data_IF_320251191248
#
_entry.id   IF_320251191248
#
_cell.length_a   1.000
_cell.length_b   1.000
_cell.length_c   1.000
_cell.angle_alpha   90.00
_cell.angle_beta   90.00
_cell.angle_gamma   90.00
#
_symmetry.space_group_name_H-M   'P 1'
#
loop_
_entity.id
_entity.type
_entity.pdbx_description
1 polymer ?
#
# COMPACT_ATOMS: atom_id res chain seq x y z
N UNK A 1 -12.39 11.76 -23.42
CA UNK A 1 -12.64 11.90 -21.57
C UNK A 1 -11.24 11.38 -20.98
N UNK A 2 -10.25 12.17 -20.95
CA UNK A 2 -9.22 12.04 -20.49
C UNK A 2 -9.42 12.72 -19.12
N UNK A 3 -9.53 11.80 -17.93
CA UNK A 3 -9.52 11.45 -16.11
C UNK A 3 -8.01 12.15 -15.93
N UNK A 4 -7.84 13.21 -16.10
CA UNK A 4 -6.52 13.93 -15.32
C UNK A 4 -6.84 13.23 -13.84
N UNK A 5 -5.73 12.10 -13.24
CA UNK A 5 -6.16 11.72 -12.11
C UNK A 5 -5.07 12.01 -11.12
N UNK A 6 -5.44 13.51 -10.54
CA UNK A 6 -4.18 14.14 -9.45
C UNK A 6 -4.14 12.96 -8.75
N UNK A 7 -2.85 12.48 -8.92
CA UNK A 7 -1.73 11.29 -8.08
C UNK A 7 -1.94 11.94 -6.78
N UNK A 8 -2.81 11.35 -5.78
CA UNK A 8 -2.24 11.56 -4.16
C UNK A 8 -0.66 10.68 -3.71
N UNK A 9 -0.24 11.54 -3.39
CA UNK A 9 1.61 10.87 -3.32
C UNK A 9 1.40 10.54 -1.85
N UNK A 10 0.52 10.76 -1.42
CA UNK A 10 0.51 10.10 0.07
C UNK A 10 0.09 9.09 0.81
N UNK A 11 -0.27 8.16 -0.40
CA UNK A 11 -0.23 6.68 -0.07
C UNK A 11 0.69 5.75 0.37
N UNK A 12 1.62 6.65 -0.50
CA UNK A 12 3.25 6.12 -0.38
C UNK A 12 3.31 6.02 1.09
N UNK A 13 2.54 5.97 2.18
CA UNK A 13 3.29 5.39 3.19
C UNK A 13 4.48 4.87 3.16
N UNK A 14 5.73 4.88 3.15
CA UNK A 14 6.62 3.61 2.48
C UNK A 14 6.39 2.31 2.80
N UNK A 15 6.66 1.58 1.40
CA UNK A 15 6.43 0.89 0.77
C UNK A 15 8.00 0.48 1.28
N UNK A 16 8.22 0.13 2.24
CA UNK A 16 9.62 -0.50 2.40
C UNK A 16 9.53 -1.70 1.54
N UNK A 17 10.53 -1.69 0.47
CA UNK A 17 10.43 -2.35 -0.74
C UNK A 17 10.50 -4.02 -0.29
N UNK A 18 9.17 -3.91 -0.17
CA UNK A 18 8.57 -5.61 0.27
C UNK A 18 8.89 -6.30 -0.78
N UNK A 19 9.18 -7.72 0.08
CA UNK A 19 9.29 -8.56 -0.67
C UNK A 19 8.33 -9.30 -1.44
N UNK A 20 7.29 -8.55 -1.78
CA UNK A 20 6.32 -8.89 -2.92
C UNK A 20 5.82 -7.69 -3.66
N UNK A 21 7.16 -6.29 -3.35
CA UNK A 21 6.35 -5.24 -4.37
C UNK A 21 5.99 -5.80 -5.82
N UNK A 22 7.28 -6.67 -6.65
CA UNK A 22 6.85 -7.15 -7.89
C UNK A 22 5.52 -8.08 -8.30
N UNK A 23 4.74 -8.00 -7.52
CA UNK A 23 3.21 -8.12 -7.72
C UNK A 23 2.30 -7.55 -7.82
N UNK A 24 1.82 -7.94 -8.94
CA UNK A 24 0.23 -7.05 -9.69
C UNK A 24 -0.69 -7.31 -9.57
N UNK A 25 -0.61 -8.69 -9.30
CA UNK A 25 -2.37 -9.39 -9.42
C UNK A 25 -1.94 -10.48 -9.68
N UNK A 26 -3.10 -11.65 -9.54
CA UNK A 26 -3.10 -13.04 -9.80
C UNK A 26 -2.48 -13.76 -10.99
N UNK A 27 -2.37 -12.80 -11.99
CA UNK A 27 -2.22 -13.08 -13.42
C UNK A 27 -2.76 -14.22 -13.93
N UNK A 28 -4.19 -13.98 -13.94
CA UNK A 28 -5.41 -14.79 -14.57
C UNK A 28 -5.68 -14.75 -15.67
N UNK A 29 -6.38 -15.52 -16.75
CA UNK A 29 -6.88 -15.05 -17.98
C UNK A 29 -8.30 -15.76 -18.20
N UNK A 30 -9.16 -14.85 -17.60
CA UNK A 30 -10.55 -15.14 -16.80
C UNK A 30 -10.36 -16.05 -15.65
N UNK A 31 -10.58 -17.24 -15.43
CA UNK A 31 -10.33 -17.99 -13.89
C UNK A 31 -9.02 -19.05 -14.33
N UNK A 32 -8.05 -18.91 -15.31
CA UNK A 32 -6.94 -20.16 -15.53
C UNK A 32 -5.97 -18.77 -15.56
N UNK A 33 -4.92 -19.34 -14.08
CA UNK A 33 -3.59 -19.03 -13.95
C UNK A 33 -2.61 -19.62 -15.02
N UNK A 34 -2.19 -18.72 -15.78
CA UNK A 34 -0.75 -18.34 -16.47
C UNK A 34 0.44 -18.86 -15.60
N UNK A 35 1.18 -19.79 -16.34
CA UNK A 35 2.33 -20.42 -15.81
C UNK A 35 3.23 -18.78 -14.90
N UNK A 36 3.49 -17.85 -16.08
CA UNK A 36 4.20 -16.27 -15.07
C UNK A 36 3.39 -15.44 -15.55
N UNK A 37 2.83 -14.77 -14.80
CA UNK A 37 2.13 -13.48 -15.12
C UNK A 37 1.69 -12.78 -14.11
N UNK A 38 1.89 -11.23 -14.09
CA UNK A 38 1.48 -10.28 -13.13
C UNK A 38 2.44 -10.28 -11.85
N UNK A 39 3.96 -10.89 -11.94
CA UNK A 39 4.99 -10.93 -10.97
C UNK A 39 4.73 -12.64 -10.60
N UNK A 40 3.55 -13.59 -10.43
CA UNK A 40 3.38 -14.89 -9.97
C UNK A 40 3.84 -15.52 -10.83
N UNK A 41 4.50 -16.72 -10.21
CA UNK A 41 4.98 -17.70 -10.99
C UNK A 41 4.38 -19.08 -10.46
N UNK A 42 3.79 -20.06 -11.32
CA UNK A 42 3.17 -21.48 -10.81
C UNK A 42 1.99 -21.15 -9.60
N UNK A 43 2.16 -21.99 -9.09
CA UNK A 43 0.28 -21.76 -7.85
C UNK A 43 -0.47 -21.97 -8.63
N UNK A 44 -0.77 -22.42 -10.07
CA UNK A 44 -1.83 -22.39 -10.57
C UNK A 44 -3.32 -22.62 -9.88
N UNK A 45 -3.38 -23.87 -9.32
CA UNK A 45 -4.64 -24.17 -8.42
C UNK A 45 -4.88 -23.39 -7.10
N UNK A 46 -4.10 -22.72 -6.51
CA UNK A 46 -4.06 -21.66 -5.43
C UNK A 46 -4.08 -19.95 -6.24
N UNK A 47 -4.06 -19.95 -7.02
CA UNK A 47 -4.43 -18.58 -7.95
C UNK A 47 -5.60 -19.08 -8.60
N UNK A 48 -6.00 -19.70 -9.10
CA UNK A 48 -7.28 -20.12 -9.62
C UNK A 48 -8.56 -19.44 -8.86
N UNK A 49 -8.09 -20.62 -7.52
CA UNK A 49 -8.94 -20.56 -6.21
C UNK A 49 -9.23 -19.02 -5.70
N UNK A 50 -7.75 -18.52 -5.70
CA UNK A 50 -8.37 -17.21 -5.19
C UNK A 50 -8.69 -16.22 -6.58
N UNK A 51 -8.91 -16.57 -7.77
CA UNK A 51 -9.52 -15.62 -8.60
C UNK A 51 -10.79 -15.90 -8.41
N UNK A 52 -11.74 -16.81 -8.34
CA UNK A 52 -13.29 -17.67 -7.58
C UNK A 52 -13.37 -16.58 -6.46
N UNK A 53 -12.35 -16.78 -5.15
CA UNK A 53 -12.70 -15.50 -4.27
C UNK A 53 -13.04 -14.05 -4.39
N UNK A 54 -11.59 -13.40 -5.21
CA UNK A 54 -12.07 -11.95 -6.03
C UNK A 54 -13.08 -11.78 -6.46
N UNK A 55 -13.75 -13.11 -7.69
CA UNK A 55 -15.07 -12.68 -8.15
C UNK A 55 -16.24 -12.68 -7.34
N UNK A 56 -16.18 -13.51 -6.42
CA UNK A 56 -17.28 -13.63 -5.10
C UNK A 56 -17.64 -12.35 -4.29
N UNK A 57 -16.16 -11.95 -3.83
CA UNK A 57 -15.76 -10.33 -3.11
C UNK A 57 -16.84 -9.11 -4.01
N UNK A 58 -16.06 -9.36 -5.63
CA UNK A 58 -17.00 -8.21 -6.41
C UNK A 58 -18.16 -8.14 -6.95
N UNK A 59 -19.00 -9.36 -6.72
CA UNK A 59 -20.52 -10.05 -6.61
C UNK A 59 -20.87 -9.74 -5.34
N UNK A 60 -20.45 -9.31 -4.36
CA UNK A 60 -21.11 -9.41 -2.75
C UNK A 60 -21.75 -10.29 -2.20
N UNK A 61 -20.83 -11.35 -2.54
CA UNK A 61 -21.21 -12.68 -2.62
C UNK A 61 -20.38 -13.79 -1.63
N UNK A 62 -19.47 -12.48 -1.08
CA UNK A 62 -17.99 -13.08 0.54
C UNK A 62 -18.72 -13.17 1.99
N UNK A 63 -20.01 -12.13 2.47
CA UNK A 63 -20.12 -12.00 3.19
C UNK A 63 -20.71 -12.92 4.02
N UNK A 64 -19.66 -13.29 5.56
CA UNK A 64 -19.70 -13.96 6.60
C UNK A 64 -18.66 -14.82 6.05
N UNK A 65 -17.98 -15.04 5.34
CA UNK A 65 -16.48 -15.73 4.82
C UNK A 65 -15.27 -14.92 5.58
N UNK A 66 -14.56 -15.97 5.38
CA UNK A 66 -13.14 -15.55 5.37
C UNK A 66 -11.72 -16.50 4.33
N UNK A 67 -11.13 -16.39 4.26
CA UNK A 67 -9.80 -17.09 3.45
C UNK A 67 -8.92 -17.77 4.40
N UNK A 68 -8.30 -19.08 4.12
CA UNK A 68 -7.18 -19.42 4.70
C UNK A 68 -6.53 -19.98 3.43
N UNK A 69 -4.90 -19.64 3.88
CA UNK A 69 -4.12 -20.03 3.16
C UNK A 69 -2.84 -21.16 3.97
N UNK A 70 -3.18 -22.21 3.49
CA UNK A 70 -2.32 -23.14 4.06
C UNK A 70 -1.67 -23.79 3.36
N UNK A 71 -0.30 -24.07 4.18
CA UNK A 71 0.81 -24.90 3.11
C UNK A 71 2.25 -24.68 4.28
N UNK A 72 3.03 -25.17 2.97
CA UNK A 72 4.45 -24.87 3.72
C UNK A 72 5.03 -23.24 3.76
N UNK A 73 6.67 -23.66 4.70
CA UNK A 73 6.98 -21.86 4.48
C UNK A 73 7.40 -21.70 3.15
N UNK A 74 7.94 -20.20 2.60
CA UNK A 74 7.81 -20.10 1.48
C UNK A 74 7.16 -20.66 0.05
N UNK A 75 5.66 -21.16 0.25
CA UNK A 75 5.28 -21.47 -0.50
C UNK A 75 4.07 -20.57 -1.57
N UNK A 76 4.31 -19.29 -0.95
CA UNK A 76 4.08 -17.68 -1.38
C UNK A 76 2.83 -17.38 -1.09
N UNK A 77 2.41 -18.26 -0.08
CA UNK A 77 0.96 -17.55 0.89
C UNK A 77 0.54 -16.02 1.23
N UNK A 78 1.91 -15.00 1.52
CA UNK A 78 1.78 -13.92 1.83
C UNK A 78 1.36 -13.29 -0.14
N UNK A 79 2.40 -13.41 -0.67
CA UNK A 79 2.20 -13.24 -2.12
C UNK A 79 0.59 -13.84 -2.64
N UNK A 80 0.18 -14.44 -2.74
CA UNK A 80 -1.24 -14.88 -3.25
C UNK A 80 -2.28 -13.72 -2.10
N UNK A 81 -2.11 -13.86 -1.28
CA UNK A 81 -3.04 -12.42 -0.33
C UNK A 81 -3.01 -11.12 -0.91
N UNK A 82 -1.18 -11.05 -1.15
CA UNK A 82 -1.22 -9.49 -1.96
C UNK A 82 -1.69 -9.32 -2.91
N UNK A 83 -1.45 -10.48 -3.93
CA UNK A 83 -2.19 -10.45 -5.87
C UNK A 83 -4.05 -10.16 -5.36
N UNK A 84 -4.81 -11.12 -3.88
CA UNK A 84 -5.95 -11.26 -4.13
C UNK A 84 -6.58 -9.16 -3.95
N UNK A 85 -5.47 -8.61 -3.28
CA UNK A 85 -5.42 -7.40 -2.71
C UNK A 85 -5.72 -6.59 -4.31
N UNK A 86 -4.69 -6.85 -4.72
CA UNK A 86 -4.05 -6.03 -5.78
C UNK A 86 -5.19 -5.93 -7.35
N UNK A 87 -6.16 -7.34 -7.26
CA UNK A 87 -7.00 -7.48 -7.99
C UNK A 87 -7.99 -6.99 -7.44
N UNK A 88 -8.11 -6.55 -6.12
CA UNK A 88 -9.73 -6.30 -5.99
C UNK A 88 -9.61 -4.79 -6.15
N UNK A 89 -8.77 -4.08 -6.22
CA UNK A 89 -7.81 -2.45 -6.79
C UNK A 89 -7.07 -1.93 -6.56
N UNK A 90 -6.66 -0.97 -6.90
CA UNK A 90 -5.06 -0.44 -6.36
C UNK A 90 -5.37 0.58 -5.25
N UNK A 91 -6.37 1.05 -4.97
CA UNK A 91 -7.02 1.76 -3.70
C UNK A 91 -7.21 0.93 -2.73
N UNK A 92 -7.38 -0.38 -2.82
CA UNK A 92 -8.13 -1.31 -1.82
C UNK A 92 -7.01 -1.54 -0.60
N UNK A 93 -7.43 -1.13 0.27
CA UNK A 93 -6.63 -1.02 1.71
C UNK A 93 -5.84 -2.71 2.08
N UNK A 94 -4.68 -2.57 1.81
CA UNK A 94 -4.35 -3.89 2.11
C UNK A 94 -3.09 -3.86 3.62
N UNK A 95 -3.71 -4.74 4.86
CA UNK A 95 -3.45 -4.20 5.99
C UNK A 95 -2.82 -5.86 6.66
N UNK A 96 -1.16 -5.89 6.21
CA UNK A 96 -0.74 -7.15 7.23
C UNK A 96 -0.44 -6.69 8.49
N UNK A 97 -0.46 -8.66 8.65
CA UNK A 97 -0.07 -8.28 10.25
C UNK A 97 -0.29 -9.77 10.76
N UNK A 98 1.65 -9.52 11.40
CA UNK A 98 1.51 -11.30 12.17
C UNK A 98 0.72 -11.21 13.21
N UNK A 99 0.38 -12.63 13.75
CA UNK A 99 -0.72 -12.52 14.58
C UNK A 99 0.35 -12.60 15.85
N UNK A 100 1.62 -12.02 15.91
CA UNK A 100 2.14 -11.85 17.05
C UNK A 100 1.82 -10.31 17.50
N UNK A 101 1.68 -9.84 16.73
CA UNK A 101 1.78 -8.18 16.60
C UNK A 101 0.99 -7.65 17.61
N UNK A 102 -0.34 -8.07 17.99
CA UNK A 102 -1.51 -8.49 18.74
C UNK A 102 -1.18 -8.28 19.81
N UNK A 103 -0.38 -9.01 20.32
CA UNK A 103 0.03 -9.16 22.08
C UNK A 103 0.89 -7.88 21.99
N UNK A 104 0.29 -6.51 22.24
CA UNK A 104 1.14 -5.23 22.90
C UNK A 104 0.70 -5.47 24.30
N UNK A 105 1.91 -4.76 25.16
CA UNK A 105 2.01 -4.30 26.29
C UNK A 105 1.12 -2.96 26.50
N UNK A 106 1.00 -2.29 25.17
CA UNK A 106 1.17 -0.62 25.13
C UNK A 106 -0.41 -0.45 24.23
N UNK A 107 -1.27 -1.35 23.81
CA UNK A 107 -2.64 -1.63 23.38
C UNK A 107 -3.23 -2.48 23.77
N UNK A 108 -4.63 -3.02 24.18
CA UNK A 108 -5.55 -3.85 24.21
C UNK A 108 -5.78 -4.42 23.62
N UNK A 109 -5.47 -5.70 23.25
CA UNK A 109 -6.09 -6.72 22.03
C UNK A 109 -7.40 -6.45 21.26
N UNK A 110 -8.25 -6.10 21.48
CA UNK A 110 -9.65 -5.63 20.94
C UNK A 110 -9.49 -4.62 20.20
N UNK A 111 -8.64 -3.62 21.29
CA UNK A 111 -8.63 -2.07 20.62
C UNK A 111 -7.90 -1.99 19.11
N UNK A 112 -6.51 -3.20 19.39
CA UNK A 112 -5.46 -3.40 18.31
C UNK A 112 -6.27 -3.66 17.09
N UNK A 113 -7.37 -4.93 17.21
CA UNK A 113 -8.05 -5.68 16.34
C UNK A 113 -8.96 -4.54 15.63
N UNK A 114 -9.78 -3.78 16.46
CA UNK A 114 -10.70 -2.72 15.53
C UNK A 114 -9.41 -1.76 14.84
N UNK A 115 -8.48 -1.02 15.40
CA UNK A 115 -7.60 -0.35 14.56
C UNK A 115 -7.60 -1.59 13.17
N UNK A 116 -6.97 -2.49 13.13
CA UNK A 116 -6.98 -2.97 12.17
C UNK A 116 -7.95 -3.00 11.31
N UNK A 117 -8.99 -3.38 11.75
CA UNK A 117 -10.28 -3.73 10.55
C UNK A 117 -10.42 -2.23 10.00
N UNK A 118 -10.41 -1.21 11.09
CA UNK A 118 -10.78 0.05 10.37
C UNK A 118 -9.93 0.83 9.51
N UNK A 119 -8.55 0.07 9.56
CA UNK A 119 -7.93 0.45 8.52
C UNK A 119 -7.94 -0.47 7.18
N UNK A 120 -8.43 -1.41 7.50
CA UNK A 120 -8.76 -1.92 6.22
C UNK A 120 -10.40 -1.95 5.46
N UNK A 121 -10.74 -1.01 6.19
CA UNK A 121 -12.11 -0.16 5.55
C UNK A 121 -11.76 0.94 4.86
N UNK A 122 -11.65 1.09 3.33
CA UNK A 122 -11.43 2.35 2.79
C UNK A 122 -12.96 2.86 2.48
N UNK A 123 -12.48 4.30 2.45
CA UNK A 123 -13.53 5.08 1.93
C UNK A 123 -13.61 6.52 0.80
N UNK A 124 -13.75 6.24 -0.38
CA UNK A 124 -13.45 7.03 -1.03
C UNK A 124 -14.38 8.15 -1.34
N UNK A 125 -14.51 9.36 -0.88
CA UNK A 125 -15.10 10.40 -0.44
C UNK A 125 -15.07 11.35 -1.86
N UNK A 126 -15.88 11.83 -2.54
CA UNK A 126 -16.19 12.43 -3.78
C UNK A 126 -16.98 13.64 -3.63
N UNK A 127 -16.26 14.76 -3.75
CA UNK A 127 -16.09 16.13 -3.85
C UNK A 127 -16.18 17.23 -4.69
N UNK A 128 -17.44 17.53 -5.14
CA UNK A 128 -17.46 18.58 -6.36
C UNK A 128 -17.01 19.64 -6.14
N UNK A 129 -16.20 20.71 -6.10
CA UNK A 129 -15.41 21.71 -5.52
C UNK A 129 -15.14 22.89 -7.12
N UNK A 130 -15.92 23.86 -7.26
CA UNK A 130 -15.54 24.96 -8.35
C UNK A 130 -13.90 25.71 -8.27
N UNK A 131 -13.51 25.43 -9.28
CA UNK A 131 -12.00 25.66 -9.02
C UNK A 131 -11.87 26.69 -10.48
N UNK A 132 -10.82 27.88 -10.00
CA UNK A 132 -10.71 28.60 -10.90
C UNK A 132 -9.25 27.68 -12.33
N UNK A 133 -8.81 27.66 -13.08
CA UNK A 133 -8.20 26.92 -13.91
C UNK A 133 -7.66 27.55 -15.32
N UNK A 134 -6.25 27.68 -15.57
CA UNK A 134 -6.27 28.57 -16.80
C UNK A 134 -4.21 29.43 -16.76
N UNK A 135 -3.91 29.16 -17.96
CA UNK A 135 -2.91 30.09 -17.98
C UNK A 135 -3.12 31.52 -17.72
N UNK A 136 -1.62 31.53 -16.80
CA UNK A 136 -1.57 32.84 -15.67
C UNK A 136 -1.15 34.10 -17.29
N UNK A 137 -1.74 35.34 -18.07
CA UNK A 137 -1.63 35.62 -18.37
C UNK A 137 -0.86 37.14 -17.95
N UNK A 138 -1.43 37.29 -16.64
CA UNK A 138 -0.59 38.95 -15.77
C UNK A 138 -0.81 38.61 -14.81
N UNK A 139 0.11 38.66 -13.65
CA UNK A 139 0.68 38.57 -12.73
C UNK A 139 1.00 39.95 -11.67
N UNK A 140 -0.08 40.68 -10.80
CA UNK A 140 0.64 41.49 -9.31
C UNK A 140 0.44 41.52 -8.77
N UNK A 141 1.94 41.45 -7.56
CA UNK A 141 1.68 41.41 -5.96
C UNK A 141 1.84 42.92 -5.61
N UNK A 142 0.84 42.85 -4.84
CA UNK A 142 0.72 44.11 -3.91
C UNK A 142 1.43 43.95 -2.66
N UNK A 143 2.40 45.01 -2.42
CA UNK A 143 3.44 44.97 -1.24
C UNK A 143 3.06 45.59 -0.53
N UNK A 144 2.92 45.79 1.30
CA UNK A 144 3.33 46.56 2.08
C UNK A 144 4.43 46.30 2.80
N UNK A 145 4.94 47.17 3.81
CA UNK A 145 5.68 47.52 4.85
C UNK A 145 5.51 46.33 6.07
N UNK A 146 6.11 45.74 6.53
CA UNK A 146 6.62 44.86 7.63
C UNK A 146 6.32 46.02 8.47
N UNK A 147 4.81 45.26 9.81
CA UNK A 147 4.64 45.96 10.86
C UNK A 147 5.95 46.47 11.89
N UNK A 148 6.80 45.31 11.99
CA UNK A 148 7.75 45.66 13.07
C UNK A 148 8.76 45.53 12.41
N UNK A 149 9.41 45.57 11.08
CA UNK A 149 10.38 46.05 10.35
C UNK A 149 9.94 46.57 9.01
N UNK A 150 10.37 48.26 8.69
CA UNK A 150 9.93 48.90 7.88
C UNK A 150 10.79 48.63 6.68
N UNK A 151 11.69 48.02 6.83
CA UNK A 151 12.85 47.89 5.27
C UNK A 151 12.36 45.80 4.51
N UNK A 152 11.08 45.47 5.38
CA UNK A 152 10.87 44.70 5.04
C UNK A 152 9.46 44.69 4.25
N UNK A 153 9.44 44.13 3.06
CA UNK A 153 7.82 44.11 2.39
C UNK A 153 7.36 43.07 2.42
N UNK A 154 5.81 42.79 2.77
CA UNK A 154 5.33 41.63 2.87
C UNK A 154 4.28 41.42 1.79
N UNK A 155 3.57 40.48 1.19
CA UNK A 155 2.74 40.66 -0.08
C UNK A 155 1.34 40.73 1.40
N UNK A 156 0.56 42.39 0.35
CA UNK A 156 -0.69 41.93 0.88
C UNK A 156 -1.73 42.01 0.60
N UNK A 157 -1.61 41.52 -1.27
CA UNK A 157 -2.61 41.04 -1.99
C UNK A 157 -2.03 40.75 -3.21
N UNK A 158 -3.00 40.19 -4.30
CA UNK A 158 -2.37 40.47 -5.82
C UNK A 158 -3.54 40.24 -6.59
N UNK A 159 -3.23 40.34 -7.83
CA UNK A 159 -4.46 40.69 -8.77
C UNK A 159 -3.45 39.17 -9.70
N UNK A 160 -4.24 38.99 -9.88
CA UNK A 160 -4.53 37.59 -11.51
C UNK A 160 -5.25 37.45 -12.45
N UNK A 161 -4.58 37.63 -13.74
CA UNK A 161 -5.72 37.39 -14.67
C UNK A 161 -5.05 35.95 -15.51
N UNK A 162 -5.66 35.13 -15.97
CA UNK A 162 -6.15 33.71 -16.07
C UNK A 162 -6.74 33.73 -17.52
N UNK A 163 -6.35 32.81 -18.42
CA UNK A 163 -7.08 32.36 -19.53
C UNK A 163 -7.04 31.24 -19.87
N UNK A 164 -8.18 30.55 -20.49
CA UNK A 164 -8.39 29.21 -21.07
C UNK A 164 -8.48 29.77 -22.46
N UNK A 165 -8.87 28.59 -23.25
CA UNK A 165 -8.73 28.58 -24.67
C UNK A 165 -10.07 29.69 -25.73
N UNK A 166 -10.93 29.41 -24.53
CA UNK A 166 -12.25 30.34 -25.04
C UNK A 166 -13.05 31.63 -23.59
N UNK A 167 -12.37 31.83 -23.10
CA UNK A 167 -12.74 32.57 -21.66
C UNK A 167 -11.24 32.84 -20.93
N UNK A 168 -11.26 34.66 -20.42
CA UNK A 168 -10.11 34.87 -19.80
C UNK A 168 -10.95 35.51 -18.45
N UNK A 169 -10.24 35.21 -17.62
CA UNK A 169 -10.80 36.30 -16.20
C UNK A 169 -9.69 36.81 -14.74
N UNK A 170 -10.17 38.13 -14.73
CA UNK A 170 -9.19 38.58 -13.94
C UNK A 170 -9.45 38.09 -12.15
N UNK A 171 -9.30 38.17 -11.53
CA UNK A 171 -8.94 37.63 -10.31
C UNK A 171 -8.34 38.23 -9.09
N UNK A 172 -9.30 39.18 -7.86
CA UNK A 172 -8.27 39.46 -7.13
C UNK A 172 -8.30 38.86 -5.82
N UNK A 173 -7.30 38.69 -4.62
CA UNK A 173 -6.63 38.11 -4.09
C UNK A 173 -6.17 38.41 -2.71
N UNK A 174 -6.24 37.66 -1.75
CA UNK A 174 -6.15 38.09 -0.49
C UNK A 174 -4.64 37.90 -0.21
N UNK A 175 -4.09 38.51 0.93
CA UNK A 175 -2.48 37.87 1.55
C UNK A 175 -2.08 36.52 1.65
N UNK A 176 -3.04 35.44 1.40
CA UNK A 176 -2.59 33.89 1.79
C UNK A 176 -2.39 33.55 0.46
N UNK A 177 -3.13 33.76 -0.77
CA UNK A 177 -2.42 33.70 -1.97
C UNK A 177 -1.65 34.17 -2.69
N UNK A 178 -1.11 35.57 -2.01
CA UNK A 178 -0.22 35.89 -2.69
C UNK A 178 1.00 35.46 -2.26
N UNK A 179 0.77 35.10 -1.23
CA UNK A 179 2.23 34.35 -0.40
C UNK A 179 1.66 33.33 -1.35
N UNK A 180 1.40 32.00 -1.18
CA UNK A 180 1.46 30.93 -2.07
C UNK A 180 2.43 31.72 -3.83
N UNK A 181 0.90 32.27 -4.24
CA UNK A 181 1.92 32.78 -5.45
C UNK A 181 3.24 33.33 -5.89
N UNK A 182 4.15 33.89 -4.44
CA UNK A 182 5.42 34.15 -4.50
C UNK A 182 5.99 32.72 -4.24
N UNK A 183 5.65 31.75 -3.03
CA UNK A 183 6.77 30.69 -2.84
C UNK A 183 6.53 29.66 -4.21
N UNK A 184 5.33 29.74 -4.74
CA UNK A 184 5.52 28.65 -6.16
C UNK A 184 6.29 29.32 -7.02
N UNK A 185 6.54 30.78 -6.72
CA UNK A 185 6.94 31.11 -8.26
C UNK A 185 6.34 31.08 -9.30
N UNK A 186 5.18 31.54 -9.33
CA UNK A 186 3.95 31.28 -10.18
C UNK A 186 3.99 32.87 -11.19
N UNK A 187 4.70 32.74 -12.51
CA UNK A 187 4.51 33.72 -13.46
C UNK A 187 3.48 33.78 -14.86
N UNK A 188 4.03 34.61 -15.63
CA UNK A 188 3.46 34.31 -16.72
C UNK A 188 3.34 33.08 -17.58
N UNK A 189 2.43 32.39 -18.47
CA UNK A 189 3.04 31.58 -19.22
C UNK A 189 2.45 30.34 -18.23
N UNK A 190 2.55 30.16 -16.98
CA UNK A 190 2.24 29.42 -15.87
C UNK A 190 0.65 28.34 -15.93
N UNK A 191 0.72 27.78 -15.96
CA UNK A 191 -1.12 26.62 -16.15
C UNK A 191 -0.97 26.55 -14.63
N UNK A 192 -2.19 27.22 -13.88
CA UNK A 192 -2.30 27.30 -12.37
C UNK A 192 -3.99 26.28 -12.23
N UNK A 193 -4.27 26.17 -11.10
CA UNK A 193 -5.88 25.62 -10.20
C UNK A 193 -5.56 26.73 -9.25
N UNK A 194 -6.85 26.95 -8.95
CA UNK A 194 -7.33 28.02 -7.59
C UNK A 194 -8.34 27.30 -7.59
N UNK A 195 -8.15 26.75 -6.11
CA UNK A 195 -9.76 25.69 -5.28
C UNK A 195 -9.78 27.18 -4.06
N UNK A 196 -10.76 28.69 -4.43
CA UNK A 196 -11.13 29.36 -3.50
C UNK A 196 -11.49 28.82 -2.22
N UNK A 197 -12.78 27.87 -1.82
CA UNK A 197 -13.24 27.40 -1.01
C UNK A 197 -12.11 26.52 -0.05
N UNK A 198 -11.06 26.18 -0.68
CA UNK A 198 -9.47 25.30 0.17
C UNK A 198 -8.77 26.45 0.08
N UNK A 199 -9.00 27.97 -0.28
CA UNK A 199 -7.68 28.58 -0.27
C UNK A 199 -6.29 28.14 -0.70
N UNK A 200 -6.35 27.63 -1.71
CA UNK A 200 -5.16 27.02 -2.14
C UNK A 200 -4.82 27.22 -3.31
N UNK A 201 -3.67 28.06 -4.19
CA UNK A 201 -3.05 27.77 -5.34
C UNK A 201 -2.08 26.89 -6.06
N UNK A 202 -2.16 25.96 -7.35
CA UNK A 202 -1.26 24.85 -7.22
C UNK A 202 -0.90 25.30 -8.97
N UNK A 203 0.27 25.44 -8.95
CA UNK A 203 0.95 25.22 -10.01
C UNK A 203 1.44 24.04 -10.86
N UNK A 204 0.53 23.81 -12.14
CA UNK A 204 0.30 22.77 -12.61
C UNK A 204 1.49 22.03 -13.67
N UNK A 205 2.20 23.28 -14.43
CA UNK A 205 3.29 23.05 -15.30
C UNK A 205 3.23 24.84 -15.63
N UNK A 206 3.88 24.58 -16.89
CA UNK A 206 4.01 25.67 -18.38
C UNK A 206 3.42 25.46 -19.08
N UNK A 207 2.76 26.55 -19.71
CA UNK A 207 1.77 26.23 -21.26
C UNK A 207 3.37 25.89 -21.98
N UNK A 208 2.54 25.31 -23.12
CA UNK A 208 3.32 24.55 -24.34
C UNK A 208 3.35 26.02 -25.01
N UNK A 209 2.54 26.70 -25.47
CA UNK A 209 2.76 28.04 -25.99
C UNK A 209 4.14 28.79 -25.61
N UNK A 210 4.35 29.33 -24.30
CA UNK A 210 5.06 29.96 -23.92
C UNK A 210 6.23 29.32 -23.52
N UNK A 211 6.36 28.14 -23.81
CA UNK A 211 7.93 27.25 -23.67
C UNK A 211 8.41 27.42 -25.43
N UNK A 212 7.38 27.28 -26.44
CA UNK A 212 7.73 27.59 -27.94
C UNK A 212 7.95 28.90 -28.43
N UNK A 213 7.37 30.25 -27.78
CA UNK A 213 7.92 31.68 -27.32
C UNK A 213 8.61 31.95 -27.17
N UNK A 214 9.34 31.34 -26.08
CA UNK A 214 10.43 31.56 -25.13
C UNK A 214 11.67 30.93 -25.72
N UNK A 215 11.69 29.95 -26.94
CA UNK A 215 12.69 28.85 -27.57
C UNK A 215 13.58 28.25 -26.40
N UNK A 216 12.84 27.68 -25.09
CA UNK A 216 13.54 26.91 -24.11
C UNK A 216 14.18 25.79 -24.90
N UNK A 217 14.98 25.72 -24.86
CA UNK A 217 15.76 23.99 -25.13
C UNK A 217 15.45 22.76 -24.40
N UNK A 218 15.65 23.10 -22.48
CA UNK A 218 15.60 22.75 -21.50
C UNK A 218 14.46 23.00 -20.16
N UNK A 219 13.60 22.63 -20.09
CA UNK A 219 12.19 22.75 -19.04
C UNK A 219 12.36 21.94 -17.64
N UNK A 220 12.39 22.07 -16.66
CA UNK A 220 12.17 20.91 -15.75
C UNK A 220 10.39 21.38 -15.06
N UNK A 221 10.09 22.31 -15.98
CA UNK A 221 8.61 22.38 -15.46
C UNK A 221 7.96 21.37 -16.64
N UNK A 222 7.08 20.98 -15.87
CA UNK A 222 5.92 19.88 -17.22
C UNK A 222 5.21 21.08 -18.06
N UNK A 223 5.28 20.61 -19.14
CA UNK A 223 4.40 21.45 -20.40
C UNK A 223 3.24 21.02 -20.66
N UNK A 224 2.42 22.13 -20.83
CA UNK A 224 0.79 21.40 -20.56
C UNK A 224 0.19 22.55 -21.67
N UNK A 225 -0.66 22.05 -22.53
CA UNK A 225 -1.38 22.56 -23.34
C UNK A 225 -2.88 23.62 -22.34
N UNK A 226 -2.90 24.73 -22.99
CA UNK A 226 -3.53 25.45 -22.41
C UNK A 226 -5.18 25.02 -22.44
N UNK A 227 -5.85 24.93 -20.90
CA UNK A 227 -7.00 24.31 -20.67
C UNK A 227 -8.04 25.00 -21.78
N UNK A 228 -9.07 23.74 -22.29
CA UNK A 228 -10.16 24.67 -23.34
C UNK A 228 -11.65 24.94 -21.88
N UNK A 229 -12.49 25.24 -23.03
CA UNK A 229 -13.69 25.75 -21.85
C UNK A 229 -13.62 27.42 -20.71
N UNK A 230 -14.53 27.29 -20.10
CA UNK A 230 -14.86 27.86 -19.28
C UNK A 230 -13.22 28.32 -17.69
N UNK A 231 -12.64 29.47 -17.58
CA UNK A 231 -11.81 29.76 -16.30
C UNK A 231 -12.49 28.77 -15.47
N UNK A 232 -13.90 29.04 -14.70
CA UNK A 232 -14.19 28.70 -13.79
C UNK A 232 -14.93 27.29 -14.17
N UNK A 233 -14.70 26.01 -13.62
CA UNK A 233 -14.93 24.85 -13.43
C UNK A 233 -15.56 24.30 -12.23
N UNK A 234 -16.21 23.56 -12.62
CA UNK A 234 -16.51 22.25 -11.31
C UNK A 234 -15.81 21.25 -11.63
N UNK A 235 -15.43 20.82 -10.58
CA UNK A 235 -14.04 19.24 -10.72
C UNK A 235 -14.12 18.71 -9.74
N UNK A 236 -14.66 17.33 -9.83
CA UNK A 236 -15.03 16.33 -8.69
C UNK A 236 -14.03 15.89 -8.07
N UNK A 237 -13.45 15.92 -7.22
CA UNK A 237 -12.40 15.54 -6.26
C UNK A 237 -12.52 13.84 -5.34
N UNK A 238 -12.03 13.07 -5.69
CA UNK A 238 -11.56 11.93 -5.06
C UNK A 238 -11.07 11.67 -4.03
N UNK A 239 -11.15 11.60 -2.72
CA UNK A 239 -9.95 11.23 -1.66
C UNK A 239 -10.32 10.23 -1.18
N UNK A 240 -9.46 8.53 -1.15
CA UNK A 240 -9.14 7.37 -0.86
C UNK A 240 -8.44 7.76 0.57
N UNK A 241 -9.49 7.36 1.68
CA UNK A 241 -8.95 7.64 2.96
C UNK A 241 -9.51 6.07 3.78
N UNK A 242 -9.20 5.84 5.00
CA UNK A 242 -9.78 4.67 5.82
C UNK A 242 -10.68 5.56 6.92
N UNK A 243 -11.26 4.23 7.76
CA UNK A 243 -12.33 4.47 8.76
C UNK A 243 -10.83 4.77 9.72
N UNK A 244 -10.15 4.17 10.13
CA UNK A 244 -8.99 4.40 10.69
C UNK A 244 -8.88 6.21 10.65
N UNK A 245 -8.25 6.86 9.55
CA UNK A 245 -7.63 7.87 9.72
C UNK A 245 -8.65 8.75 9.41
N UNK A 246 -9.91 8.62 9.27
CA UNK A 246 -11.36 9.83 9.91
C UNK A 246 -11.48 9.85 11.36
N UNK A 247 -11.41 8.51 11.66
CA UNK A 247 -11.11 8.24 13.30
C UNK A 247 -10.31 9.44 13.95
N UNK A 248 -8.82 8.67 13.49
CA UNK A 248 -7.37 9.83 14.09
C UNK A 248 -8.24 11.34 13.88
N UNK A 249 -8.16 12.16 12.52
CA UNK A 249 -8.80 13.37 12.18
C UNK A 249 -10.02 13.86 13.65
N UNK A 250 -10.79 12.99 13.84
CA UNK A 250 -12.00 13.49 14.17
C UNK A 250 -11.35 13.51 16.04
N UNK A 251 -10.52 12.50 16.41
CA UNK A 251 -9.84 12.27 18.03
C UNK A 251 -9.41 13.60 18.15
N UNK A 252 -8.42 14.29 16.91
CA UNK A 252 -8.02 15.15 17.40
C UNK A 252 -8.60 16.54 17.63
N UNK A 253 -9.40 16.72 17.92
CA UNK A 253 -10.18 17.57 18.27
C UNK A 253 -10.02 19.21 16.84
N UNK A 254 -10.31 19.24 16.11
CA UNK A 254 -10.64 20.47 14.99
C UNK A 254 -9.66 20.48 14.28
N UNK A 255 -8.74 19.10 13.79
CA UNK A 255 -7.69 18.87 12.74
C UNK A 255 -8.71 18.51 11.47
N UNK A 256 -8.42 19.35 10.33
CA UNK A 256 -8.92 18.94 9.08
C UNK A 256 -8.51 17.79 8.57
N UNK A 257 -9.18 17.14 7.71
CA UNK A 257 -8.73 15.99 6.56
C UNK A 257 -6.78 16.42 6.61
N UNK A 258 -6.39 17.07 6.03
CA UNK A 258 -4.98 17.91 5.84
C UNK A 258 -3.95 17.48 7.00
N UNK A 259 -4.57 17.45 8.73
CA UNK A 259 -3.82 17.16 9.48
C UNK A 259 -3.36 15.62 9.61
N UNK A 260 -3.98 14.46 8.90
CA UNK A 260 -3.97 13.52 8.44
C UNK A 260 -2.53 13.45 7.48
N UNK A 261 -2.22 14.24 6.75
CA UNK A 261 -1.05 14.18 6.11
C UNK A 261 -0.05 14.88 6.05
N UNK A 262 0.05 15.04 7.26
CA UNK A 262 1.18 16.46 7.61
C UNK A 262 1.94 15.44 9.17
N UNK A 263 1.84 14.54 9.76
CA UNK A 263 2.22 14.02 10.62
C UNK A 263 2.09 14.98 11.82
N UNK A 264 0.48 14.61 12.76
CA UNK A 264 0.38 14.88 14.32
C UNK A 264 0.56 13.91 15.40
N UNK A 265 1.08 14.18 16.47
CA UNK A 265 0.82 12.88 17.61
C UNK A 265 0.00 12.27 17.21
N UNK A 266 0.29 10.77 18.18
CA UNK A 266 -0.54 9.89 17.46
C UNK A 266 -1.50 9.61 19.19
N UNK A 267 -2.59 9.31 19.23
CA UNK A 267 -3.36 9.25 20.12
C UNK A 267 -3.49 8.00 20.43
N UNK A 268 -3.12 7.26 21.41
CA UNK A 268 -2.84 5.52 21.23
C UNK A 268 -4.41 5.23 21.63
N UNK A 269 -5.32 5.64 21.84
CA UNK A 269 -6.70 5.03 22.25
C UNK A 269 -7.58 5.92 21.26
N UNK A 270 -8.37 5.31 20.22
CA UNK A 270 -9.73 5.98 20.06
C UNK A 270 -11.26 5.59 20.72
N UNK A 271 -11.58 6.90 21.18
CA UNK A 271 -12.74 6.45 22.19
C UNK A 271 -13.83 6.35 20.98
N UNK A 272 -15.00 5.29 21.76
CA UNK A 272 -15.95 4.82 20.72
C UNK A 272 -17.16 6.02 20.72
N UNK A 273 -17.27 6.74 20.74
CA UNK A 273 -17.86 8.21 20.71
C UNK A 273 -17.49 8.36 19.53
N UNK A 274 -16.07 8.92 19.13
CA UNK A 274 -15.69 9.96 18.15
C UNK A 274 -15.93 8.54 17.34
N UNK A 275 -15.67 7.17 16.91
CA UNK A 275 -16.10 6.16 16.07
C UNK A 275 -17.28 5.94 15.78
N UNK A 276 -18.22 6.45 16.50
CA UNK A 276 -19.57 6.32 16.23
C UNK A 276 -19.91 7.90 15.64
N UNK A 277 -19.92 8.80 15.85
CA UNK A 277 -19.63 10.17 15.11
C UNK A 277 -19.06 9.78 13.61
N UNK A 278 -17.96 9.42 13.44
CA UNK A 278 -17.54 8.89 11.93
C UNK A 278 -18.52 7.79 10.85
N UNK A 279 -18.85 7.05 11.50
CA UNK A 279 -19.71 6.42 11.56
C UNK A 279 -21.11 6.52 10.77
N UNK A 280 -21.48 7.54 11.61
CA UNK A 280 -22.55 8.06 11.26
C UNK A 280 -22.33 9.03 10.00
N UNK A 281 -21.25 9.89 10.13
CA UNK A 281 -20.96 11.17 8.99
C UNK A 281 -20.95 10.32 7.95
N UNK A 282 -20.01 9.41 7.76
CA UNK A 282 -20.01 8.50 6.56
C UNK A 282 -20.99 7.91 5.90
N UNK A 283 -22.07 7.71 7.05
CA UNK A 283 -23.05 7.07 6.40
C UNK A 283 -23.96 8.29 5.35
N UNK A 284 -24.13 8.94 6.30
CA UNK A 284 -24.41 10.08 5.59
C UNK A 284 -23.66 10.58 4.31
N UNK A 285 -22.89 10.58 3.71
CA UNK A 285 -22.22 10.85 2.58
C UNK A 285 -22.52 9.88 1.62
N UNK A 286 -22.17 8.18 1.87
CA UNK A 286 -22.94 7.30 1.17
C UNK A 286 -24.05 7.85 1.02
N UNK A 287 -25.43 7.98 1.98
CA UNK A 287 -26.24 8.18 1.18
C UNK A 287 -27.07 9.56 0.69
N UNK A 288 -25.67 10.45 0.55
CA UNK A 288 -25.62 11.85 -0.53
C UNK A 288 -25.06 11.06 -1.69
N UNK A 289 -24.94 9.90 -1.94
CA UNK A 289 -23.72 9.20 -3.01
C UNK A 289 -22.51 10.02 -2.65
N UNK A 290 -22.15 10.62 -1.90
CA UNK A 290 -20.76 11.03 -1.68
C UNK A 290 -19.50 10.58 -1.25
N UNK A 291 -20.20 9.61 -1.32
CA UNK A 291 -19.02 8.34 -0.73
C UNK A 291 -19.00 7.08 -0.53
N UNK A 292 -17.88 6.36 -1.45
CA UNK A 292 -18.00 4.73 -1.61
C UNK A 292 -16.86 4.05 -0.53
N UNK A 293 -17.81 3.25 -0.02
CA UNK A 293 -17.22 2.44 0.92
C UNK A 293 -16.72 1.08 0.22
N UNK A 294 -14.99 0.82 0.67
CA UNK A 294 -14.17 -0.62 -0.07
C UNK A 294 -13.98 -1.74 1.05
N UNK A 295 -14.60 -2.27 0.94
CA UNK A 295 -13.56 -3.31 1.78
C UNK A 295 -12.25 -3.75 1.37
N UNK A 296 -11.30 -2.93 2.52
CA UNK A 296 -10.33 -3.85 2.32
C UNK A 296 -10.01 -5.63 2.42
N UNK A 297 -8.19 -5.50 2.58
CA UNK A 297 -7.94 -7.03 3.13
C UNK A 297 -7.07 -6.78 4.29
N UNK A 298 -7.10 -7.50 5.14
CA UNK A 298 -6.64 -8.10 6.44
C UNK A 298 -5.75 -9.43 6.16
N UNK A 299 -4.45 -9.09 5.97
CA UNK A 299 -4.08 -10.27 6.08
C UNK A 299 -3.19 -10.52 7.66
N UNK A 300 -3.54 -11.92 8.19
CA UNK A 300 -2.97 -12.47 9.24
C UNK A 300 -2.22 -13.48 9.06
N UNK A 301 -0.54 -13.22 9.43
CA UNK A 301 0.27 -14.42 9.21
C UNK A 301 0.15 -15.09 10.54
N UNK A 302 1.09 -16.57 10.62
CA UNK A 302 1.05 -17.20 11.53
C UNK A 302 -0.49 -17.12 12.41
N UNK A 303 -1.35 -17.52 11.71
CA UNK A 303 -2.95 -17.03 12.63
C UNK A 303 -2.84 -18.28 13.32
N UNK A 304 -2.10 -19.62 13.82
CA UNK A 304 -2.09 -20.25 14.94
C UNK A 304 -1.38 -19.92 15.87
N UNK A 305 -0.72 -18.86 15.89
CA UNK A 305 -0.25 -17.99 16.87
C UNK A 305 -1.66 -17.08 18.30
N UNK A 306 -2.73 -17.07 17.30
CA UNK A 306 -3.76 -16.05 18.26
C UNK A 306 -4.22 -17.06 19.09
N UNK A 307 -5.05 -16.55 19.64
CA UNK A 307 -5.68 -17.11 20.77
C UNK A 307 -6.76 -16.90 20.74
N UNK A 308 -7.84 -17.99 21.49
CA UNK A 308 -9.41 -18.13 21.51
C UNK A 308 -10.03 -17.07 21.54
N UNK A 309 -9.64 -15.90 22.30
CA UNK A 309 -10.57 -14.43 22.56
C UNK A 309 -10.25 -13.76 21.31
N UNK A 310 -8.98 -13.95 20.37
CA UNK A 310 -8.69 -12.96 19.62
C UNK A 310 -9.74 -13.69 18.35
N UNK A 311 -9.82 -15.55 18.35
CA UNK A 311 -10.65 -15.94 16.99
C UNK A 311 -12.29 -15.35 17.17
N UNK A 312 -12.63 -15.41 18.88
CA UNK A 312 -13.87 -15.27 19.16
C UNK A 312 -14.31 -13.89 18.39
N UNK A 313 -13.45 -12.67 18.68
CA UNK A 313 -13.57 -11.32 18.24
C UNK A 313 -13.64 -11.27 16.82
N UNK A 314 -12.38 -11.66 16.06
CA UNK A 314 -12.50 -12.10 14.61
C UNK A 314 -13.97 -12.70 14.18
N UNK A 315 -14.13 -13.69 14.54
CA UNK A 315 -15.61 -14.51 13.84
C UNK A 315 -16.63 -13.42 14.21
N UNK A 316 -17.15 -13.00 15.45
CA UNK A 316 -17.86 -11.69 15.18
C UNK A 316 -17.48 -10.62 14.46
N UNK A 317 -16.53 -10.72 14.20
CA UNK A 317 -16.35 -9.00 13.38
C UNK A 317 -16.57 -9.21 11.65
N UNK A 318 -16.68 -11.07 11.31
CA UNK A 318 -17.11 -11.58 9.76
C UNK A 318 -18.26 -11.20 9.80
N UNK A 319 -19.07 -10.99 10.28
CA UNK A 319 -20.99 -11.05 10.94
C UNK A 319 -21.22 -9.37 10.66
N UNK A 320 -20.39 -8.45 10.61
CA UNK A 320 -20.49 -6.75 9.89
C UNK A 320 -20.78 -7.48 8.14
N UNK A 321 -21.87 -6.21 8.01
CA UNK A 321 -21.98 -6.36 6.54
C UNK A 321 -20.50 -5.62 5.97
N UNK A 322 -19.85 -4.79 6.53
CA UNK A 322 -18.77 -3.48 6.13
C UNK A 322 -17.35 -4.34 6.66
N UNK A 323 -17.54 -6.05 6.72
CA UNK A 323 -16.42 -6.18 7.30
C UNK A 323 -15.15 -6.39 6.11
N UNK A 324 -13.80 -6.08 6.23
CA UNK A 324 -13.32 -6.18 5.20
C UNK A 324 -12.48 -7.74 5.59
N UNK A 325 -12.49 -8.08 3.70
CA UNK A 325 -11.87 -9.47 3.82
C UNK A 325 -10.63 -9.85 4.59
N UNK A 326 -10.52 -11.19 5.34
CA UNK A 326 -10.05 -11.77 6.49
C UNK A 326 -9.42 -12.62 5.47
N UNK A 327 -7.80 -12.61 5.84
CA UNK A 327 -7.39 -14.02 4.94
C UNK A 327 -6.17 -14.39 5.69
N UNK A 328 -6.61 -15.38 6.90
CA UNK A 328 -5.66 -16.40 7.57
C UNK A 328 -4.51 -16.73 6.90
N UNK A 329 -3.12 -16.38 7.11
CA UNK A 329 -1.89 -18.21 6.72
C UNK A 329 -1.35 -18.59 7.60
N UNK A 330 -1.51 -19.81 7.68
CA UNK A 330 -0.70 -21.17 8.14
C UNK A 330 0.15 -21.82 7.63
N UNK A 331 1.57 -21.95 8.24
CA UNK A 331 2.24 -22.97 8.01
C UNK A 331 1.94 -24.46 8.83
N UNK A 332 0.72 -24.62 9.77
CA UNK A 332 0.63 -25.80 10.69
C UNK A 332 -0.20 -26.27 10.38
N UNK A 333 0.03 -27.67 10.57
CA UNK A 333 -0.89 -28.71 10.46
C UNK A 333 -2.18 -28.71 11.57
N UNK A 334 -1.59 -29.74 12.47
CA UNK A 334 -2.91 -29.93 14.04
C UNK A 334 -1.90 -29.01 15.32
N UNK A 335 -2.55 -28.04 15.39
CA UNK A 335 -1.63 -27.59 16.58
C UNK A 335 -2.77 -27.32 18.09
N UNK A 336 -2.36 -27.32 19.87
CA UNK A 336 -3.44 -26.40 20.10
C UNK A 336 -3.73 -25.14 19.87
N UNK A 337 -4.98 -25.34 20.05
CA UNK A 337 -5.86 -23.53 19.92
C UNK A 337 -5.29 -22.97 20.94
N UNK A 338 -4.37 -21.60 21.10
CA UNK A 338 -3.66 -20.85 22.27
C UNK A 338 -4.91 -20.58 22.97
N UNK A 339 -4.97 -20.55 24.57
CA UNK A 339 -5.55 -20.38 25.72
C UNK A 339 -6.67 -21.37 25.96
N UNK A 340 -6.45 -22.94 25.42
CA UNK A 340 -7.39 -23.88 25.83
C UNK A 340 -6.24 -25.38 25.81
N UNK A 341 -6.93 -26.37 25.94
CA UNK A 341 -6.52 -27.92 25.84
C UNK A 341 -6.65 -28.34 24.57
N UNK A 342 -7.33 -27.49 23.80
CA UNK A 342 -8.29 -28.29 22.33
C UNK A 342 -6.98 -28.34 20.97
N UNK A 343 -6.81 -29.33 20.45
CA UNK A 343 -6.32 -29.70 19.28
C UNK A 343 -6.66 -29.55 18.16
N UNK A 344 -6.99 -28.52 17.76
CA UNK A 344 -7.61 -28.69 16.09
C UNK A 344 -6.78 -28.28 14.71
N UNK A 345 -7.15 -28.46 13.59
CA UNK A 345 -6.62 -28.43 12.46
C UNK A 345 -6.27 -27.14 12.37
N UNK A 346 -4.98 -26.26 11.89
CA UNK A 346 -4.50 -25.12 11.66
C UNK A 346 -4.02 -24.24 13.54
N UNK A 347 -4.84 -25.21 14.47
CA UNK A 347 -5.00 -24.47 15.72
C UNK A 347 -5.67 -23.38 15.45
N UNK A 348 -7.29 -23.35 14.85
CA UNK A 348 -7.96 -23.04 14.68
C UNK A 348 -9.46 -23.22 15.14
N UNK A 349 -10.23 -22.84 16.15
CA UNK A 349 -11.46 -23.26 16.29
C UNK A 349 -12.55 -23.70 15.50
N UNK A 350 -13.12 -25.01 15.57
CA UNK A 350 -14.04 -25.33 14.56
C UNK A 350 -15.01 -24.57 13.94
N UNK A 351 -15.69 -23.98 14.79
CA UNK A 351 -16.59 -22.89 14.42
C UNK A 351 -16.29 -21.74 13.38
N UNK A 352 -15.09 -21.38 13.25
CA UNK A 352 -14.22 -20.57 12.60
C UNK A 352 -14.20 -21.47 11.43
N UNK A 353 -13.43 -22.36 11.50
CA UNK A 353 -13.07 -22.88 10.10
C UNK A 353 -14.14 -23.30 9.32
N UNK A 354 -15.36 -23.27 9.61
CA UNK A 354 -16.60 -24.16 9.03
C UNK A 354 -16.74 -22.69 8.15
N UNK A 355 -16.20 -21.02 8.22
CA UNK A 355 -16.85 -20.43 7.75
C UNK A 355 -15.53 -20.03 6.94
N UNK A 356 -14.54 -20.49 6.73
CA UNK A 356 -13.44 -20.35 5.84
C UNK A 356 -13.34 -21.05 4.33
N UNK A 357 -13.04 -20.45 3.63
CA UNK A 357 -12.37 -21.03 1.97
C UNK A 357 -11.29 -21.26 2.36
N UNK A 358 -10.50 -22.15 2.34
CA UNK A 358 -9.54 -23.27 2.31
C UNK A 358 -8.68 -23.32 1.21
N UNK A 359 -7.41 -22.74 0.59
CA UNK A 359 -6.87 -22.50 -0.25
C UNK A 359 -5.31 -23.30 -0.20
N UNK A 360 -4.94 -24.15 -0.57
CA UNK A 360 -3.75 -24.97 -0.19
C UNK A 360 -3.12 -24.45 -1.27
N UNK A 361 -1.57 -24.09 -0.30
CA UNK A 361 -0.35 -23.92 -1.23
C UNK A 361 0.81 -25.05 -1.79
N UNK A 362 1.17 -25.05 -2.86
CA UNK A 362 1.79 -26.74 -2.58
C UNK A 362 3.91 -26.31 -2.62
N UNK A 363 4.38 -27.03 -2.29
CA UNK A 363 6.26 -27.07 -2.64
C UNK A 363 6.26 -26.35 -4.38
N UNK A 364 7.21 -25.73 -4.42
CA UNK A 364 7.53 -25.56 -5.78
C UNK A 364 8.68 -26.37 -6.04
N UNK A 365 8.30 -26.24 -7.77
CA UNK A 365 9.15 -27.64 -8.82
C UNK A 365 10.76 -26.79 -8.84
N UNK A 366 11.44 -27.85 -9.77
CA UNK A 366 12.72 -26.71 -9.67
C UNK A 366 12.44 -25.64 -11.25
N UNK A 367 12.17 -26.14 -12.09
CA UNK A 367 11.26 -24.77 -12.79
C UNK A 367 10.79 -23.81 -12.35
N UNK A 368 9.83 -23.79 -11.72
CA UNK A 368 9.08 -22.92 -10.60
C UNK A 368 10.06 -21.87 -9.68
N UNK A 369 11.05 -22.58 -9.49
CA UNK A 369 11.96 -22.25 -8.14
C UNK A 369 13.21 -21.26 -9.27
N UNK A 370 14.06 -21.93 -10.04
CA UNK A 370 14.36 -21.10 -11.32
C UNK A 370 13.83 -20.09 -11.30
N UNK A 371 12.66 -19.76 -12.35
CA UNK A 371 11.90 -18.56 -12.35
C UNK A 371 11.94 -17.68 -11.54
N UNK A 372 11.33 -18.26 -10.39
CA UNK A 372 11.26 -17.03 -9.47
C UNK A 372 12.58 -16.33 -9.02
N UNK A 373 13.77 -17.22 -8.91
CA UNK A 373 15.12 -16.54 -8.73
C UNK A 373 15.51 -15.49 -9.54
N UNK A 374 15.36 -15.97 -10.96
CA UNK A 374 15.49 -15.22 -12.16
C UNK A 374 14.96 -13.54 -12.24
N UNK A 375 13.43 -13.83 -11.76
CA UNK A 375 12.24 -12.30 -11.45
C UNK A 375 13.03 -11.51 -10.13
N UNK A 376 13.60 -12.40 -9.12
CA UNK A 376 13.81 -11.95 -8.24
C UNK A 376 15.37 -10.86 -8.53
N UNK A 377 16.14 -11.63 -9.04
CA UNK A 377 17.84 -11.31 -9.68
C UNK A 377 17.59 -10.11 -10.58
N UNK A 378 16.54 -10.07 -11.68
CA UNK A 378 16.06 -9.05 -12.50
C UNK A 378 15.01 -7.60 -11.77
N UNK A 379 14.44 -7.95 -10.50
CA UNK A 379 13.64 -6.64 -9.47
C UNK A 379 15.13 -6.13 -9.41
N UNK A 380 15.89 -7.17 -8.38
CA UNK A 380 16.96 -6.13 -7.84
C UNK A 380 17.83 -5.37 -8.17
N UNK A 381 17.86 -5.87 -10.16
CA UNK A 381 19.20 -5.65 -10.50
C UNK A 381 20.50 -6.24 -10.68
N UNK A 382 20.60 -7.50 -9.72
CA UNK A 382 21.76 -8.22 -9.45
C UNK A 382 22.02 -8.95 -10.89
N UNK A 383 22.98 -9.13 -11.44
CA UNK A 383 23.38 -9.81 -12.39
C UNK A 383 24.14 -11.10 -11.80
N UNK A 384 23.42 -12.46 -12.47
CA UNK A 384 23.60 -13.78 -11.87
C UNK A 384 24.30 -14.33 -13.52
N UNK A 385 25.27 -15.41 -12.79
CA UNK A 385 25.43 -16.87 -14.05
C UNK A 385 24.74 -17.56 -14.11
N UNK A 386 24.64 -17.60 -15.09
CA UNK A 386 23.70 -19.16 -15.51
C UNK A 386 24.19 -20.67 -14.20
N UNK A 387 25.56 -20.77 -14.32
CA UNK A 387 25.98 -21.62 -13.05
C UNK A 387 25.52 -21.62 -11.74
N UNK A 388 25.62 -20.23 -11.74
CA UNK A 388 24.91 -19.89 -10.24
C UNK A 388 23.75 -19.51 -10.18
N UNK A 389 23.46 -19.56 -11.02
CA UNK A 389 21.75 -19.76 -11.42
C UNK A 389 21.20 -21.07 -11.06
N UNK A 390 21.81 -21.91 -12.18
CA UNK A 390 21.55 -23.86 -11.43
C UNK A 390 21.89 -24.09 -10.01
N UNK A 391 23.35 -23.52 -9.56
CA UNK A 391 23.54 -24.10 -8.09
C UNK A 391 22.24 -23.28 -6.75
N UNK A 392 22.39 -22.16 -7.07
CA UNK A 392 20.94 -21.55 -6.40
C UNK A 392 19.77 -22.45 -6.46
N UNK A 393 19.03 -22.70 -7.62
CA UNK A 393 18.14 -23.81 -7.89
C UNK A 393 18.13 -25.20 -7.50
N UNK A 394 18.98 -25.69 -7.36
CA UNK A 394 19.57 -27.03 -6.75
C UNK A 394 19.45 -26.79 -5.08
N UNK A 395 20.67 -25.54 -4.80
CA UNK A 395 20.42 -25.27 -3.11
C UNK A 395 18.58 -25.12 -2.44
N UNK A 396 17.74 -24.54 -3.66
CA UNK A 396 16.58 -23.96 -3.31
C UNK A 396 15.45 -25.47 -3.20
N UNK A 397 15.73 -26.14 -3.92
CA UNK A 397 14.57 -28.03 -4.15
C UNK A 397 15.44 -28.15 -2.68
N UNK A 398 16.59 -28.37 -2.89
CA UNK A 398 17.29 -29.48 -1.56
C UNK A 398 16.89 -29.18 -0.13
N UNK A 399 16.78 -28.04 -0.16
CA UNK A 399 16.86 -27.04 1.30
C UNK A 399 14.81 -26.41 1.29
N UNK A 400 15.26 -24.86 1.16
CA UNK A 400 14.16 -24.02 0.69
C UNK A 400 14.38 -22.97 -0.22
N UNK A 401 13.09 -22.52 -0.87
CA UNK A 401 13.07 -21.43 -1.65
C UNK A 401 13.53 -20.26 -0.91
N UNK A 402 13.27 -19.70 0.14
CA UNK A 402 13.76 -18.99 1.20
C UNK A 402 14.99 -18.80 1.02
N UNK A 403 15.21 -19.97 1.35
CA UNK A 403 16.94 -20.09 1.98
C UNK A 403 17.57 -19.51 0.69
N UNK A 404 17.60 -20.66 0.05
CA UNK A 404 17.83 -19.88 -1.90
C UNK A 404 18.15 -18.32 -1.90
N UNK A 405 16.73 -17.70 -1.76
CA UNK A 405 16.54 -16.22 -2.29
C UNK A 405 17.62 -15.44 -1.57
N UNK A 406 17.62 -15.83 0.14
CA UNK A 406 18.57 -15.23 1.12
C UNK A 406 20.09 -15.08 0.60
N UNK A 407 20.16 -16.31 0.00
CA UNK A 407 21.96 -16.61 -0.65
C UNK A 407 21.83 -15.20 -1.34
N UNK A 408 21.56 -15.08 -2.10
CA UNK A 408 21.40 -13.97 -3.36
C UNK A 408 22.12 -12.82 -3.14
N UNK A 409 21.58 -11.84 -1.92
CA UNK A 409 22.36 -10.63 -1.54
C UNK A 409 23.58 -10.99 -0.73
N UNK A 410 24.02 -11.65 -0.16
CA UNK A 410 25.37 -11.79 0.71
C UNK A 410 26.42 -12.34 -0.27
N UNK A 411 25.65 -13.22 -1.68
CA UNK A 411 26.26 -13.61 -2.81
C UNK A 411 27.14 -12.70 -3.92
N UNK A 412 26.10 -11.47 -3.95
CA UNK A 412 26.55 -10.51 -4.81
C UNK A 412 27.55 -9.55 -3.82
N UNK A 413 27.05 -9.26 -2.61
CA UNK A 413 28.01 -8.35 -1.73
C UNK A 413 29.92 -9.52 -1.92
N UNK A 414 29.60 -10.42 -1.38
CA UNK A 414 30.80 -11.12 -2.00
C UNK A 414 31.60 -10.93 -3.51
N UNK A 415 30.77 -10.92 -4.51
CA UNK A 415 31.12 -10.69 -6.09
C UNK A 415 31.48 -9.55 -6.09
N UNK A 416 31.04 -8.56 -5.45
CA UNK A 416 31.67 -6.92 -5.25
C UNK A 416 32.89 -7.06 -4.39
N UNK A 417 33.15 -7.39 -3.72
CA UNK A 417 34.47 -7.80 -2.99
C UNK A 417 35.25 -8.20 -3.36
N UNK A 418 35.27 -9.15 -4.22
CA UNK A 418 36.49 -9.76 -5.65
C UNK A 418 36.34 -9.23 -6.65
N UNK A 419 35.62 -7.89 -6.73
CA UNK A 419 35.70 -7.04 -8.40
C UNK A 419 35.19 -8.51 -9.49
N UNK A 420 33.72 -8.97 -8.86
CA UNK A 420 33.36 -9.70 -10.09
C UNK A 420 32.03 -8.72 -10.43
N UNK A 421 31.75 -9.44 -11.57
CA UNK A 421 30.26 -8.09 -12.58
C UNK A 421 29.06 -8.75 -12.27
N UNK A 422 29.08 -10.23 -12.26
CA UNK A 422 28.08 -11.08 -11.67
C UNK A 422 28.48 -11.68 -9.77
N UNK A 423 27.34 -12.23 -9.96
CA UNK A 423 27.33 -13.63 -8.98
C UNK A 423 27.79 -14.55 -9.94
N UNK A 424 28.43 -15.26 -9.26
CA UNK A 424 29.64 -16.53 -10.00
C UNK A 424 29.39 -18.08 -9.15
N UNK A 425 29.17 -19.27 -9.32
CA UNK A 425 29.23 -20.17 -8.99
C UNK A 425 29.86 -20.17 -6.99
N UNK A 426 31.56 -19.99 -7.64
CA UNK A 426 31.96 -19.88 -6.07
C UNK A 426 31.27 -19.00 -5.35
N UNK A 427 31.31 -17.91 -5.61
CA UNK A 427 30.36 -16.88 -4.92
C UNK A 427 28.87 -17.68 -4.02
N UNK A 428 28.55 -17.93 -4.56
CA UNK A 428 27.17 -18.99 -4.03
C UNK A 428 27.55 -20.09 -3.01
N UNK A 429 28.34 -20.79 -3.41
CA UNK A 429 28.87 -22.08 -2.80
C UNK A 429 30.13 -21.72 -1.11
N UNK A 430 30.34 -20.43 -1.61
CA UNK A 430 31.28 -19.60 -0.30
C UNK A 430 30.27 -19.27 0.63
N UNK A 431 29.29 -18.33 0.38
CA UNK A 431 28.14 -17.92 0.94
C UNK A 431 27.32 -19.15 1.76
N UNK A 432 26.97 -20.17 0.91
CA UNK A 432 26.27 -21.63 1.64
C UNK A 432 27.30 -21.89 2.62
N UNK A 433 28.36 -22.12 2.54
CA UNK A 433 29.12 -22.35 3.69
C UNK A 433 29.17 -22.30 5.22
N UNK A 434 28.89 -20.65 5.06
CA UNK A 434 28.93 -19.37 6.07
C UNK A 434 27.45 -19.52 6.65
N UNK A 435 26.54 -19.73 5.96
CA UNK A 435 25.08 -19.10 6.16
C UNK A 435 24.35 -20.64 6.00
N UNK A 436 24.59 -21.59 7.25
CA UNK A 436 23.47 -23.22 6.92
C UNK A 436 22.10 -22.49 7.18
N UNK A 437 21.80 -23.23 6.18
CA UNK A 437 20.10 -23.61 5.94
C UNK A 437 19.90 -24.52 7.93
N UNK A 438 18.34 -23.84 7.69
CA UNK A 438 17.55 -24.74 8.63
C UNK A 438 17.79 -25.81 9.33
N UNK A 439 17.76 -26.93 8.39
CA UNK A 439 18.51 -28.91 8.65
C UNK A 439 19.13 -28.69 9.41
N UNK A 440 20.48 -28.15 8.48
CA UNK A 440 21.53 -28.14 8.94
C UNK A 440 21.98 -27.54 10.32
N UNK A 441 21.35 -26.72 10.55
CA UNK A 441 20.99 -25.79 11.82
C UNK A 441 21.06 -26.76 12.93
N UNK A 442 19.49 -27.64 12.89
CA UNK A 442 18.86 -28.13 13.70
C UNK A 442 19.76 -29.75 14.11
N UNK A 443 20.41 -30.04 12.95
CA UNK A 443 21.05 -31.39 13.21
C UNK A 443 22.55 -31.06 14.03
N UNK A 444 23.32 -29.77 13.75
CA UNK A 444 23.93 -28.96 14.29
C UNK A 444 23.99 -28.94 15.89
N UNK A 445 22.41 -28.29 16.06
CA UNK A 445 22.26 -28.31 17.66
C UNK A 445 22.19 -29.58 18.41
N UNK A 446 21.52 -30.16 17.63
CA UNK A 446 21.57 -32.07 18.37
C UNK A 446 23.02 -32.40 18.68
N UNK A 447 23.32 -32.84 17.74
CA UNK A 447 24.64 -33.21 17.77
C UNK A 447 26.00 -32.75 18.84
N UNK A 448 25.77 -31.32 19.11
CA UNK A 448 26.35 -30.45 20.08
C UNK A 448 25.27 -30.28 21.47
N UNK A 449 24.23 -30.78 21.49
CA UNK A 449 23.49 -30.70 22.66
C UNK A 449 23.88 -30.70 24.35
N UNK A 450 24.70 -31.17 24.36
CA UNK A 450 25.37 -31.70 25.79
C UNK A 450 26.30 -30.19 26.12
N UNK A 451 26.64 -29.28 24.77
CA UNK A 451 27.29 -28.39 25.37
C UNK A 451 26.39 -27.15 25.07
N UNK A 452 25.23 -26.86 24.68
CA UNK A 452 24.66 -25.54 24.99
C UNK A 452 23.54 -26.53 25.98
N UNK A 453 23.74 -25.06 26.64
CA UNK A 453 22.94 -24.70 28.03
C UNK A 453 20.92 -25.06 28.03
N UNK A 454 20.88 -26.05 29.05
CA UNK A 454 19.40 -26.29 29.24
C UNK A 454 18.83 -25.04 29.72
N UNK A 455 17.55 -24.22 29.05
CA UNK A 455 16.44 -23.47 29.63
C UNK A 455 15.81 -23.71 30.46
#
# INVERSE_FOLDING_TARGET
MSGVKEISESLREWERIAAHSHITGLGLEGLKAKPVASGMVGQVEAREAAGIVVRLIKEGKFAGRAVLLAGPPGTGKTAIATAIARELGRDVPFVPLAASEIFSADIKKTEFLMQTLRKAIGARIHEVRKIYEGEVKEVSIEKAPHPYNPYQQIPAGATIKIATTDESKRLTMDQSFATQLIQQGIETGDIVQIDPEGGRIVKLGKSRKSVEEKKVDLSTSQVLDVPNGNVLKEKEFVYPVTLYALDMAAARRGGDIFSIFFGGRESKEIEPETRREVDEYVKTLVQEGRCELLPGVVFIDECSMLDIETFAFLNRALEQELAPIIIFATNRGFSTVRGTDMRAPHGMPLDLLDRLLIINTKPYGRDEIRKILEIRAEAEKIPISKEAMEYLTEIGVNTSLRYAVQLVAPAFELAKERKSDRIEKDHVSYVERLFVDVKKSVEYLREYEKQFLDL
#
